data_IF_453378391090
#
_entry.id   IF_453378391090
#
_cell.length_a   1.000
_cell.length_b   1.000
_cell.length_c   1.000
_cell.angle_alpha   90.00
_cell.angle_beta   90.00
_cell.angle_gamma   90.00
#
_symmetry.space_group_name_H-M   'P 1'
#
loop_
_entity.id
_entity.type
_entity.pdbx_description
1 polymer ?
#
# COMPACT_ATOMS: atom_id res chain seq x y z
N UNK A 1 -31.19 25.48 -3.61
CA UNK A 1 -31.23 24.73 -4.12
C UNK A 1 -30.18 23.70 -4.60
N UNK A 2 -29.98 22.65 -4.64
CA UNK A 2 -28.81 21.67 -5.05
C UNK A 2 -29.60 21.03 -5.91
N UNK A 3 -29.74 20.71 -7.24
CA UNK A 3 -30.35 19.57 -7.82
C UNK A 3 -29.06 18.87 -7.89
N UNK A 4 -29.87 17.29 -7.37
CA UNK A 4 -28.95 16.03 -7.97
C UNK A 4 -29.09 15.45 -8.98
N UNK A 5 -28.39 15.37 -9.90
CA UNK A 5 -28.70 15.22 -10.97
C UNK A 5 -28.59 13.61 -11.07
N UNK A 6 -29.71 13.54 -12.01
CA UNK A 6 -30.22 11.81 -11.92
C UNK A 6 -29.42 11.02 -12.19
N UNK A 7 -27.85 11.14 -13.10
CA UNK A 7 -26.78 10.26 -13.29
C UNK A 7 -25.36 11.14 -13.30
N UNK A 8 -24.42 10.42 -12.85
CA UNK A 8 -22.83 11.64 -12.81
C UNK A 8 -22.51 11.30 -14.03
N UNK A 9 -22.12 12.15 -14.36
CA UNK A 9 -21.01 12.40 -16.05
C UNK A 9 -19.71 13.55 -15.48
N UNK A 10 -18.91 13.21 -16.84
CA UNK A 10 -17.74 14.12 -16.47
C UNK A 10 -18.27 15.66 -16.24
N UNK A 11 -18.93 16.07 -16.59
CA UNK A 11 -18.96 17.59 -16.31
C UNK A 11 -20.02 17.90 -14.67
N UNK A 12 -20.13 17.02 -14.33
CA UNK A 12 -21.15 17.27 -12.80
C UNK A 12 -20.56 16.43 -11.74
N UNK A 13 -19.26 15.77 -12.29
CA UNK A 13 -18.65 14.87 -10.70
C UNK A 13 -18.42 15.47 -10.18
N UNK A 14 -17.34 16.64 -10.25
CA UNK A 14 -16.54 17.34 -9.21
C UNK A 14 -17.90 17.86 -8.30
N UNK A 15 -19.24 18.90 -8.74
CA UNK A 15 -19.96 18.44 -8.03
C UNK A 15 -20.64 18.00 -6.98
N UNK A 16 -20.58 16.44 -7.65
CA UNK A 16 -21.37 15.73 -6.65
C UNK A 16 -20.59 15.72 -5.80
N UNK A 17 -19.38 15.39 -5.71
CA UNK A 17 -18.11 15.05 -4.88
C UNK A 17 -18.43 16.33 -4.19
N UNK A 18 -18.18 17.35 -4.07
CA UNK A 18 -18.48 18.60 -3.36
C UNK A 18 -19.98 18.44 -2.42
N UNK A 19 -20.72 18.10 -2.58
CA UNK A 19 -22.21 17.98 -2.49
C UNK A 19 -21.84 16.55 -1.41
N UNK A 20 -21.12 15.33 -1.59
CA UNK A 20 -20.85 14.36 -1.07
C UNK A 20 -20.28 14.42 0.26
N UNK A 21 -18.77 15.26 0.00
CA UNK A 21 -18.32 15.46 1.18
C UNK A 21 -18.97 16.60 2.11
N UNK A 22 -19.94 17.76 1.51
CA UNK A 22 -20.45 18.39 2.43
C UNK A 22 -22.06 17.43 3.27
N UNK A 23 -22.33 16.49 2.44
CA UNK A 23 -23.31 15.74 3.60
C UNK A 23 -22.90 14.98 4.27
N UNK A 24 -21.60 14.42 3.89
CA UNK A 24 -21.12 13.67 4.95
C UNK A 24 -20.45 14.38 6.14
N UNK A 25 -20.24 15.70 6.10
CA UNK A 25 -19.94 16.62 7.21
C UNK A 25 -21.17 17.12 7.88
N UNK A 26 -21.96 16.97 7.40
CA UNK A 26 -23.79 17.72 8.33
C UNK A 26 -23.86 16.25 9.42
N UNK A 27 -23.59 15.27 8.63
CA UNK A 27 -23.66 13.99 9.31
C UNK A 27 -22.65 13.90 10.44
N UNK A 28 -22.15 14.76 10.51
CA UNK A 28 -20.88 14.80 11.72
C UNK A 28 -19.37 14.69 11.78
N UNK A 29 -19.44 13.84 10.32
CA UNK A 29 -18.07 13.18 9.86
C UNK A 29 -17.17 14.20 9.65
N UNK A 30 -15.70 14.21 10.48
CA UNK A 30 -14.76 14.97 9.86
C UNK A 30 -13.93 15.64 8.47
N UNK A 31 -15.04 14.53 7.64
CA UNK A 31 -14.16 14.80 6.24
C UNK A 31 -14.76 12.99 5.41
N UNK A 32 -13.90 12.89 4.64
CA UNK A 32 -13.79 11.50 3.54
C UNK A 32 -12.29 11.66 3.09
N UNK A 33 -11.55 9.95 3.67
CA UNK A 33 -10.45 9.72 3.19
C UNK A 33 -10.94 9.13 1.71
N UNK A 34 -9.95 9.44 0.82
CA UNK A 34 -10.23 8.31 -0.78
C UNK A 34 -8.90 7.69 -1.02
N UNK A 35 -8.94 6.30 -0.64
CA UNK A 35 -7.73 5.62 -1.43
C UNK A 35 -7.34 4.78 -2.83
N UNK A 36 -6.99 5.19 -3.75
CA UNK A 36 -7.15 4.64 -4.69
C UNK A 36 -5.78 4.02 -5.00
N UNK A 37 -6.26 2.34 -5.48
CA UNK A 37 -5.16 1.52 -5.50
C UNK A 37 -4.77 1.05 -7.31
N UNK A 38 -4.09 0.67 -7.82
CA UNK A 38 -4.37 -0.15 -8.94
C UNK A 38 -4.47 1.04 -9.99
N UNK A 39 -4.27 2.11 -9.64
CA UNK A 39 -3.79 3.12 -10.66
C UNK A 39 -2.55 3.22 -11.65
N UNK A 40 -1.61 1.96 -11.89
CA UNK A 40 -0.88 1.95 -12.65
C UNK A 40 -1.77 0.83 -13.92
N UNK A 41 -2.94 0.06 -13.56
CA UNK A 41 -2.97 -0.55 -14.96
C UNK A 41 -3.75 0.66 -15.84
N UNK A 42 -3.78 1.75 -15.45
CA UNK A 42 -4.15 2.67 -16.87
C UNK A 42 -2.85 3.19 -17.41
N UNK A 43 -1.99 2.49 -16.41
CA UNK A 43 -0.25 2.98 -17.44
C UNK A 43 0.10 2.28 -18.46
N UNK A 44 -0.77 0.95 -18.67
CA UNK A 44 -0.67 0.47 -19.60
C UNK A 44 -1.85 0.30 -20.72
N UNK A 45 -2.46 1.32 -20.54
CA UNK A 45 -3.38 1.65 -21.60
C UNK A 45 -3.02 3.26 -22.56
N UNK A 46 -4.49 2.82 -23.27
CA UNK A 46 -3.57 4.26 -24.44
C UNK A 46 -3.52 5.04 -23.96
N UNK A 47 -2.71 6.14 -25.31
CA UNK A 47 -2.08 7.97 -24.56
C UNK A 47 -3.14 8.60 -24.27
N UNK A 48 -4.38 8.25 -24.82
CA UNK A 48 -5.87 9.03 -24.08
C UNK A 48 -6.12 8.56 -23.04
N UNK A 49 -6.07 7.27 -22.41
CA UNK A 49 -6.31 6.93 -21.41
C UNK A 49 -5.46 7.49 -20.15
N UNK A 50 -3.89 7.71 -20.17
CA UNK A 50 -3.34 7.82 -19.61
C UNK A 50 -3.36 9.87 -19.43
N UNK A 51 -3.47 9.98 -20.36
CA UNK A 51 -3.95 11.65 -20.55
C UNK A 51 -4.97 12.11 -19.35
N UNK A 52 -6.50 11.14 -20.19
CA UNK A 52 -7.49 11.25 -18.86
C UNK A 52 -6.84 11.42 -17.17
N UNK A 53 -6.38 10.14 -16.94
CA UNK A 53 -5.67 10.14 -15.33
C UNK A 53 -4.76 11.17 -14.90
N UNK A 54 -4.14 11.61 -15.55
CA UNK A 54 -3.38 12.82 -15.19
C UNK A 54 -3.64 14.09 -15.36
N UNK A 55 -4.89 14.62 -16.41
CA UNK A 55 -5.65 15.54 -15.97
C UNK A 55 -6.72 15.18 -14.93
N UNK A 56 -7.28 14.16 -14.54
CA UNK A 56 -8.13 13.84 -13.71
C UNK A 56 -7.24 14.08 -12.51
N UNK A 57 -5.91 13.43 -12.04
CA UNK A 57 -5.17 13.61 -11.01
C UNK A 57 -4.84 15.57 -10.22
N UNK A 58 -4.56 16.03 -11.57
CA UNK A 58 -4.20 17.14 -11.88
C UNK A 58 -5.05 18.38 -11.47
N UNK A 59 -6.68 18.11 -11.93
CA UNK A 59 -8.10 18.57 -11.48
C UNK A 59 -8.60 18.12 -9.65
N UNK A 60 -8.01 17.16 -9.21
CA UNK A 60 -8.11 16.88 -8.09
C UNK A 60 -6.83 17.66 -7.13
N UNK A 61 -5.96 17.63 -7.41
CA UNK A 61 -4.73 18.70 -7.17
C UNK A 61 -5.30 20.23 -6.50
N UNK A 62 -5.37 20.61 -8.05
CA UNK A 62 -5.80 22.35 -8.10
C UNK A 62 -7.23 22.33 -6.90
N UNK A 63 -7.98 21.14 -6.89
CA UNK A 63 -9.58 21.15 -5.68
C UNK A 63 -8.93 21.29 -4.72
N UNK A 64 -8.20 20.31 -4.45
CA UNK A 64 -7.46 20.74 -3.03
C UNK A 64 -6.79 21.88 -2.50
N UNK A 65 -5.63 22.05 -3.45
CA UNK A 65 -4.89 23.63 -3.32
C UNK A 65 -5.95 25.02 -3.48
N UNK A 66 -7.28 24.65 -4.01
CA UNK A 66 -8.17 25.75 -4.23
C UNK A 66 -9.06 26.20 -2.63
N UNK A 67 -9.06 24.98 -1.94
CA UNK A 67 -10.13 24.63 -1.17
C UNK A 67 -11.52 24.28 -1.35
N UNK A 68 -12.13 24.08 -2.92
CA UNK A 68 -12.86 23.65 -3.05
C UNK A 68 -13.49 22.32 -2.15
N UNK A 69 -12.56 21.62 -2.19
CA UNK A 69 -13.22 20.35 -1.12
C UNK A 69 -12.39 20.49 0.41
N UNK A 70 -13.14 21.06 1.30
CA UNK A 70 -12.45 21.21 2.09
C UNK A 70 -13.15 19.57 3.29
N UNK A 71 -12.12 19.39 3.79
CA UNK A 71 -12.29 17.87 4.27
C UNK A 71 -12.20 16.62 3.61
N UNK A 72 -11.68 16.97 2.43
CA UNK A 72 -11.53 15.83 1.54
C UNK A 72 -9.72 15.43 1.98
N UNK A 73 -9.11 14.12 1.66
CA UNK A 73 -8.25 13.55 1.31
C UNK A 73 -8.34 12.85 0.85
N UNK A 74 -7.53 12.35 -0.61
CA UNK A 74 -6.78 11.63 -1.52
C UNK A 74 -5.35 11.19 -1.62
N UNK A 75 -5.11 9.47 -1.59
CA UNK A 75 -4.37 8.98 -1.65
C UNK A 75 -4.28 8.03 -2.94
N UNK A 76 -3.01 8.11 -3.89
CA UNK A 76 -2.93 7.22 -4.33
C UNK A 76 -1.88 6.48 -4.57
N UNK A 77 -2.19 5.08 -4.05
CA UNK A 77 -0.91 4.24 -4.51
C UNK A 77 -0.54 3.91 -5.90
N UNK A 78 0.85 4.16 -6.64
CA UNK A 78 1.54 3.68 -7.59
C UNK A 78 3.02 3.42 -7.72
N UNK A 79 3.00 2.66 -8.13
CA UNK A 79 4.73 2.07 -8.27
C UNK A 79 5.29 3.16 -9.27
N UNK A 80 6.82 3.41 -8.86
CA UNK A 80 7.81 4.18 -9.35
C UNK A 80 8.18 4.54 -10.61
N UNK A 81 7.88 3.36 -10.87
CA UNK A 81 7.48 3.36 -12.40
C UNK A 81 6.43 4.30 -13.51
N UNK A 82 5.35 4.57 -12.53
CA UNK A 82 4.42 5.41 -12.64
C UNK A 82 4.43 6.93 -13.08
N UNK A 83 5.40 7.07 -11.61
CA UNK A 83 6.20 8.52 -11.78
C UNK A 83 6.90 9.30 -12.63
N UNK A 84 7.89 8.22 -13.03
CA UNK A 84 8.87 8.28 -14.00
C UNK A 84 8.48 7.96 -15.53
N UNK A 85 7.61 7.09 -15.77
CA UNK A 85 7.22 7.15 -17.18
C UNK A 85 5.51 8.05 -17.87
N UNK A 86 4.55 8.17 -16.65
CA UNK A 86 3.80 8.68 -16.80
C UNK A 86 3.45 10.19 -16.21
N UNK A 87 3.76 10.83 -14.96
CA UNK A 87 4.18 11.41 -14.30
C UNK A 87 4.91 12.95 -15.14
N UNK A 88 6.01 12.21 -15.28
CA UNK A 88 7.60 13.13 -15.92
C UNK A 88 6.81 13.69 -17.29
N UNK A 89 6.26 13.13 -18.10
CA UNK A 89 5.74 13.11 -19.34
C UNK A 89 4.54 14.92 -19.19
N UNK A 90 4.17 15.18 -18.26
CA UNK A 90 3.08 16.09 -17.76
C UNK A 90 3.79 17.05 -16.12
N UNK A 91 4.82 18.19 -17.38
CA UNK A 91 5.22 19.11 -16.37
C UNK A 91 4.57 19.83 -15.26
N UNK A 92 3.26 20.12 -15.61
CA UNK A 92 2.44 20.66 -14.77
C UNK A 92 1.72 20.12 -13.46
N UNK A 93 1.84 18.64 -13.73
CA UNK A 93 1.71 17.95 -12.03
C UNK A 93 2.67 17.53 -11.94
N UNK A 94 4.06 17.29 -12.13
CA UNK A 94 5.07 16.82 -11.89
C UNK A 94 5.20 18.23 -10.70
N UNK A 95 5.27 19.50 -11.30
CA UNK A 95 5.37 20.48 -10.52
C UNK A 95 4.94 20.67 -9.10
N UNK A 96 3.63 20.04 -9.53
CA UNK A 96 2.67 20.04 -8.17
C UNK A 96 3.14 19.08 -7.18
N UNK A 97 3.66 17.58 -7.58
CA UNK A 97 3.97 16.18 -6.95
C UNK A 97 5.22 16.24 -6.47
N UNK A 98 5.90 17.79 -6.85
CA UNK A 98 7.71 17.73 -5.97
C UNK A 98 7.73 18.48 -5.04
N UNK A 99 8.47 17.57 -3.97
CA UNK A 99 8.75 18.50 -3.01
C UNK A 99 9.91 18.77 -2.92
N UNK A 100 10.53 19.89 -2.07
CA UNK A 100 12.16 20.06 -1.95
C UNK A 100 12.31 19.38 -0.48
N UNK A 101 11.52 18.61 0.42
CA UNK A 101 11.43 18.27 1.42
C UNK A 101 10.63 16.38 1.59
N UNK A 102 11.63 15.87 1.86
CA UNK A 102 11.32 14.62 2.41
C UNK A 102 10.13 14.34 3.25
N UNK A 103 8.97 13.34 2.87
CA UNK A 103 8.23 13.50 3.93
C UNK A 103 8.81 12.93 5.36
N UNK A 104 8.23 13.74 6.59
CA UNK A 104 9.16 13.67 8.03
C UNK A 104 7.94 14.13 8.91
N UNK A 105 7.88 14.14 9.88
CA UNK A 105 6.72 14.21 11.47
C UNK A 105 6.97 15.94 11.12
N UNK A 106 8.01 16.69 10.54
CA UNK A 106 8.45 17.79 10.66
C UNK A 106 7.60 18.95 9.45
N UNK A 107 7.63 17.54 8.23
CA UNK A 107 6.96 18.34 6.99
C UNK A 107 5.83 16.89 6.66
N UNK A 108 4.72 17.02 7.00
CA UNK A 108 3.76 15.83 6.44
C UNK A 108 2.72 16.62 5.58
N UNK A 109 2.81 17.33 4.99
CA UNK A 109 2.15 17.61 3.72
C UNK A 109 2.77 17.40 2.90
N UNK A 110 4.27 16.87 2.62
CA UNK A 110 4.50 16.88 0.95
C UNK A 110 3.99 15.69 0.41
N UNK A 111 3.37 16.09 -1.17
CA UNK A 111 2.77 15.67 -1.83
C UNK A 111 3.14 13.80 -1.94
N UNK A 112 3.94 13.68 -2.19
CA UNK A 112 4.65 12.10 -2.67
C UNK A 112 5.50 11.87 -1.71
N UNK A 113 4.86 10.35 -1.35
CA UNK A 113 5.44 9.48 -0.11
C UNK A 113 6.32 8.16 -0.64
N UNK A 114 7.40 8.35 -0.76
CA UNK A 114 8.31 6.66 -1.52
C UNK A 114 7.99 6.18 -0.01
N UNK A 115 7.01 4.84 0.10
CA UNK A 115 7.40 3.60 0.99
C UNK A 115 8.62 2.73 0.45
N UNK A 116 9.09 2.98 -0.46
CA UNK A 116 10.00 1.93 -0.50
C UNK A 116 11.38 1.85 -0.10
N UNK A 117 11.50 3.46 0.05
CA UNK A 117 12.94 3.63 0.92
C UNK A 117 12.76 3.71 2.69
N UNK A 118 12.94 2.88 2.74
CA UNK A 118 13.51 2.59 4.22
C UNK A 118 14.29 2.59 4.98
N UNK A 119 14.55 3.96 6.16
CA UNK A 119 15.52 4.06 6.96
C UNK A 119 16.09 3.12 7.52
N UNK A 120 15.77 1.91 7.90
CA UNK A 120 16.30 0.61 8.64
C UNK A 120 16.74 -0.18 7.54
N UNK A 121 17.48 -0.87 7.98
CA UNK A 121 18.20 -2.11 7.30
C UNK A 121 17.57 -3.34 6.90
N UNK A 122 17.93 -3.91 5.62
CA UNK A 122 16.62 -4.83 5.63
C UNK A 122 16.47 -5.82 6.70
N UNK A 123 17.16 -6.40 7.15
CA UNK A 123 17.04 -7.23 8.57
C UNK A 123 16.45 -6.62 10.01
N UNK A 124 16.47 -5.18 10.08
CA UNK A 124 16.01 -4.58 11.24
C UNK A 124 14.25 -4.64 10.71
N UNK A 125 14.20 -3.90 9.51
CA UNK A 125 13.17 -3.87 8.73
C UNK A 125 11.82 -5.12 8.87
N UNK A 126 12.72 -6.18 8.49
CA UNK A 126 11.83 -7.97 8.72
C UNK A 126 11.55 -7.90 10.16
N UNK A 127 12.44 -7.68 10.57
CA UNK A 127 12.31 -7.87 12.31
C UNK A 127 11.62 -6.93 12.65
N UNK A 128 11.25 -5.67 12.61
CA UNK A 128 10.26 -5.12 13.03
C UNK A 128 8.98 -5.68 12.46
N UNK A 129 8.95 -5.36 11.07
CA UNK A 129 7.36 -6.04 10.55
C UNK A 129 6.95 -7.38 11.11
N UNK A 130 7.73 -8.44 11.23
CA UNK A 130 7.19 -9.35 11.95
C UNK A 130 6.91 -9.27 13.52
N UNK A 131 7.52 -8.49 13.95
CA UNK A 131 7.39 -8.26 15.73
C UNK A 131 5.63 -7.38 15.49
N UNK A 132 5.68 -6.79 14.58
CA UNK A 132 4.27 -5.96 14.85
C UNK A 132 3.04 -7.26 14.08
N UNK A 133 3.73 -7.94 13.60
CA UNK A 133 2.73 -9.15 12.64
C UNK A 133 2.37 -10.21 13.60
N UNK A 134 3.24 -10.64 15.11
CA UNK A 134 3.17 -11.31 16.25
C UNK A 134 2.28 -10.54 16.83
N UNK A 135 2.34 -9.43 17.29
CA UNK A 135 1.35 -8.27 18.27
C UNK A 135 -0.12 -9.16 17.55
N UNK A 136 0.12 -8.56 16.41
CA UNK A 136 -1.66 -8.01 15.89
C UNK A 136 -2.25 -9.56 15.86
N UNK A 137 -1.52 -11.22 15.18
CA UNK A 137 -1.45 -12.50 15.72
C UNK A 137 -1.98 -12.73 17.64
N UNK A 138 -1.08 -12.20 18.44
CA UNK A 138 -1.53 -12.91 19.68
C UNK A 138 -2.34 -11.93 19.98
N UNK A 139 -3.31 -10.91 19.44
CA UNK A 139 -4.42 -10.01 19.96
C UNK A 139 -5.47 -10.96 19.34
N UNK A 140 -5.33 -11.13 17.74
CA UNK A 140 -6.19 -11.63 17.17
C UNK A 140 -6.56 -13.15 17.29
N UNK A 141 -5.74 -14.01 18.56
CA UNK A 141 -6.13 -15.64 18.51
C UNK A 141 -6.40 -15.52 19.89
N UNK A 142 -6.25 -14.33 20.70
CA UNK A 142 -6.03 -14.77 22.37
C UNK A 142 -4.81 -15.55 22.62
N UNK A 143 -3.87 -15.49 22.15
CA UNK A 143 -2.52 -16.38 22.28
C UNK A 143 -1.54 -15.66 22.86
N UNK A 144 -1.06 -16.58 24.59
CA UNK A 144 0.03 -16.06 24.96
C UNK A 144 0.95 -16.28 24.41
N UNK A 145 2.17 -16.12 23.61
CA UNK A 145 3.61 -16.89 23.59
C UNK A 145 4.52 -16.23 24.31
N UNK A 146 5.44 -17.22 23.90
CA UNK A 146 7.00 -17.31 24.56
C UNK A 146 7.76 -15.83 24.11
N UNK A 147 7.82 -14.64 24.40
CA UNK A 147 8.43 -14.11 24.07
C UNK A 147 9.97 -14.43 23.19
N UNK A 148 10.91 -15.10 24.14
CA UNK A 148 12.29 -15.67 24.01
C UNK A 148 12.01 -16.20 22.62
N UNK A 149 10.99 -17.45 22.51
CA UNK A 149 10.98 -18.36 21.14
C UNK A 149 10.54 -17.53 20.62
N UNK A 150 9.96 -16.84 20.32
CA UNK A 150 9.41 -16.34 18.67
C UNK A 150 9.78 -15.13 18.25
N UNK A 151 10.68 -14.54 19.28
CA UNK A 151 12.68 -13.21 18.80
C UNK A 151 13.02 -14.34 18.26
N UNK A 152 13.64 -15.54 18.89
CA UNK A 152 14.77 -16.53 18.31
C UNK A 152 14.04 -16.85 16.71
N UNK A 153 13.04 -17.50 16.53
CA UNK A 153 11.66 -17.81 15.44
C UNK A 153 12.07 -16.55 14.42
N UNK A 154 11.86 -15.51 14.84
CA UNK A 154 11.65 -14.67 13.98
C UNK A 154 13.10 -13.98 13.15
N UNK A 155 13.77 -14.48 14.19
CA UNK A 155 15.26 -14.01 13.36
C UNK A 155 15.93 -14.91 12.91
N UNK A 156 15.62 -16.41 12.88
CA UNK A 156 15.79 -17.38 12.18
C UNK A 156 15.54 -17.34 10.98
N UNK A 157 13.60 -16.79 10.56
CA UNK A 157 13.35 -16.68 9.40
C UNK A 157 13.76 -15.21 8.89
N UNK A 158 14.36 -14.41 9.59
CA UNK A 158 14.71 -12.93 8.81
C UNK A 158 15.88 -14.05 8.39
N UNK A 159 16.66 -14.19 9.11
CA UNK A 159 17.90 -14.72 8.04
C UNK A 159 17.68 -15.23 7.15
N UNK A 160 17.43 -16.85 6.63
CA UNK A 160 16.89 -17.90 6.08
C UNK A 160 16.26 -16.99 5.02
N UNK A 161 15.28 -15.60 5.38
CA UNK A 161 14.82 -15.19 4.13
C UNK A 161 15.97 -14.18 3.38
N UNK A 162 16.09 -13.46 4.25
CA UNK A 162 17.42 -12.56 3.58
C UNK A 162 18.39 -13.52 2.73
N UNK A 163 18.95 -14.63 2.62
CA UNK A 163 19.89 -15.62 2.18
C UNK A 163 19.60 -15.56 1.01
N UNK A 164 18.23 -15.90 0.65
CA UNK A 164 17.24 -16.36 -0.64
C UNK A 164 17.35 -14.89 -1.83
N UNK A 165 17.86 -15.23 -2.76
CA UNK A 165 17.12 -14.02 -3.68
C UNK A 165 16.37 -12.94 -3.82
N UNK A 166 16.48 -11.75 -4.39
CA UNK A 166 15.36 -10.95 -4.26
C UNK A 166 15.00 -10.13 -5.47
N UNK A 167 13.45 -10.26 -4.98
CA UNK A 167 12.64 -9.40 -5.65
C UNK A 167 11.67 -8.50 -5.91
N UNK A 168 11.21 -8.03 -6.61
CA UNK A 168 10.34 -6.87 -5.80
C UNK A 168 8.84 -7.54 -4.83
N UNK A 169 8.47 -8.93 -4.62
CA UNK A 169 7.59 -9.06 -4.24
C UNK A 169 8.23 -9.96 -2.48
N UNK A 170 9.08 -9.38 -2.08
CA UNK A 170 9.92 -9.71 -0.87
C UNK A 170 9.16 -9.42 0.44
N UNK A 171 8.21 -8.52 0.44
CA UNK A 171 7.22 -7.47 1.70
C UNK A 171 6.11 -8.53 1.96
N UNK A 172 5.77 -9.09 1.03
CA UNK A 172 4.71 -9.70 0.71
C UNK A 172 4.28 -11.09 0.97
N UNK A 173 5.74 -11.61 0.58
CA UNK A 173 5.76 -13.30 0.69
C UNK A 173 6.46 -13.27 1.93
N UNK A 174 7.16 -12.24 2.85
CA UNK A 174 7.92 -12.63 4.13
C UNK A 174 6.62 -12.53 4.76
N UNK A 175 5.45 -11.42 4.71
CA UNK A 175 4.48 -11.76 5.46
C UNK A 175 3.52 -12.55 5.89
N UNK A 176 3.57 -13.12 4.46
CA UNK A 176 2.61 -14.76 4.46
C UNK A 176 3.40 -15.78 4.95
N UNK A 177 4.94 -16.28 5.06
CA UNK A 177 5.63 -16.85 5.34
C UNK A 177 5.40 -16.63 6.83
N UNK A 178 5.42 -15.75 7.65
CA UNK A 178 5.48 -15.20 8.77
C UNK A 178 3.90 -15.48 9.58
N UNK A 179 2.87 -15.13 9.31
CA UNK A 179 1.70 -15.79 9.39
C UNK A 179 1.85 -17.15 9.70
N UNK A 180 1.95 -18.11 8.17
CA UNK A 180 2.00 -19.16 8.10
C UNK A 180 2.94 -19.96 9.41
N UNK A 181 3.52 -19.39 9.59
CA UNK A 181 4.51 -19.93 10.89
C UNK A 181 3.50 -19.65 12.21
N UNK A 182 3.39 -18.37 12.23
CA UNK A 182 2.69 -18.20 13.64
C UNK A 182 1.86 -19.22 13.72
N UNK A 183 0.67 -19.25 12.52
CA UNK A 183 -0.24 -19.97 12.74
C UNK A 183 -0.10 -21.33 13.02
N UNK A 184 0.75 -22.29 12.63
CA UNK A 184 1.48 -23.73 13.24
C UNK A 184 2.13 -23.41 14.29
N UNK A 185 2.42 -22.08 14.65
CA UNK A 185 3.07 -22.71 16.11
C UNK A 185 1.75 -22.24 17.48
N UNK A 186 0.92 -21.49 16.94
CA UNK A 186 -0.65 -21.31 17.75
C UNK A 186 -1.24 -22.57 17.84
N UNK A 187 -1.44 -23.55 16.63
CA UNK A 187 -1.82 -24.99 16.33
C UNK A 187 -1.53 -25.56 16.68
N UNK A 188 0.13 -25.78 16.52
CA UNK A 188 0.79 -27.47 17.00
C UNK A 188 1.77 -27.01 18.38
N UNK A 189 2.10 -26.20 18.92
CA UNK A 189 2.65 -25.60 20.24
C UNK A 189 3.91 -25.21 19.69
N UNK A 190 4.51 -24.20 20.59
CA UNK A 190 5.85 -23.41 20.05
C UNK A 190 6.67 -24.14 20.22
N UNK A 191 8.17 -23.79 18.94
CA UNK A 191 8.78 -24.69 18.76
C UNK A 191 8.91 -25.88 18.37
N UNK A 192 7.68 -26.26 17.65
CA UNK A 192 7.48 -27.42 16.96
C UNK A 192 7.70 -27.08 15.47
N UNK A 193 7.72 -25.90 14.97
CA UNK A 193 7.55 -25.81 13.04
C UNK A 193 8.78 -25.18 12.65
N UNK A 194 9.20 -26.54 11.69
CA UNK A 194 10.40 -26.45 10.77
C UNK A 194 10.19 -25.24 10.27
N UNK A 195 11.29 -24.06 10.61
CA UNK A 195 11.47 -22.42 9.82
C UNK A 195 11.78 -23.24 7.95
N UNK A 196 13.23 -23.88 7.96
CA UNK A 196 13.53 -24.54 6.80
C UNK A 196 12.85 -25.09 5.74
N UNK A 197 11.53 -25.67 6.13
CA UNK A 197 10.38 -26.85 5.43
C UNK A 197 9.64 -25.59 5.00
N UNK A 198 8.96 -24.94 5.71
CA UNK A 198 8.16 -24.18 5.55
C UNK A 198 8.50 -22.82 4.73
N UNK A 199 9.78 -22.67 4.56
CA UNK A 199 10.68 -21.99 3.61
C UNK A 199 10.44 -22.57 2.25
N UNK A 200 10.65 -24.08 2.08
CA UNK A 200 11.24 -24.39 0.64
C UNK A 200 9.77 -24.80 0.07
N UNK A 201 8.25 -25.03 1.16
CA UNK A 201 7.21 -25.37 0.49
C UNK A 201 6.55 -24.26 0.01
N UNK A 202 7.07 -22.69 0.43
CA UNK A 202 6.50 -21.80 -0.64
C UNK A 202 6.84 -21.60 -1.46
N UNK A 203 8.37 -21.48 -2.04
CA UNK A 203 8.88 -21.30 -3.68
C UNK A 203 8.05 -22.36 -4.47
N UNK A 204 8.34 -23.84 -3.96
CA UNK A 204 7.59 -24.75 -4.85
C UNK A 204 5.81 -24.06 -5.37
N UNK A 205 5.13 -23.65 -4.41
CA UNK A 205 3.66 -23.22 -4.85
C UNK A 205 4.09 -22.22 -5.70
N UNK A 206 4.92 -21.12 -5.54
CA UNK A 206 4.85 -19.92 -6.58
C UNK A 206 5.27 -19.78 -7.77
N UNK A 207 6.58 -21.04 -7.86
CA UNK A 207 7.02 -21.84 -8.83
C UNK A 207 5.68 -22.12 -9.99
N UNK A 208 4.62 -23.22 -9.32
CA UNK A 208 3.76 -23.43 -9.90
C UNK A 208 2.48 -22.35 -10.40
N UNK A 209 1.89 -21.46 -9.63
CA UNK A 209 1.47 -20.43 -10.15
C UNK A 209 1.69 -19.40 -11.12
N UNK A 210 3.10 -19.49 -11.04
CA UNK A 210 3.86 -18.82 -12.21
C UNK A 210 3.88 -19.13 -13.67
N UNK A 211 3.96 -20.77 -13.82
CA UNK A 211 3.66 -21.43 -14.62
C UNK A 211 2.18 -21.37 -15.63
N UNK A 212 1.22 -21.80 -14.19
CA UNK A 212 -0.42 -21.78 -14.90
C UNK A 212 -0.72 -20.22 -15.28
N UNK A 213 0.44 -19.09 -15.15
CA UNK A 213 -0.24 -17.57 -15.69
C UNK A 213 0.39 -17.69 -17.08
N UNK A 214 1.03 -18.89 -17.80
CA UNK A 214 2.24 -18.10 -18.75
C UNK A 214 1.25 -18.84 -19.92
N UNK A 215 0.42 -20.04 -20.01
CA UNK A 215 -0.52 -20.50 -20.60
C UNK A 215 -1.96 -19.75 -21.27
N UNK A 216 -2.28 -18.58 -20.87
CA UNK A 216 -2.95 -17.49 -21.16
C UNK A 216 -2.69 -16.47 -21.79
#
# INVERSE_FOLDING_TARGET
MITIPENICEQNASSMLACLVKAVTLLGFSGIAALFDEVDRIASGSKREKKNVVDNMRQIVDMCGSRRLPGFFWAFAVPPEFISDVIAEYPALQQRLNSPLPFSPASPQVPTIDVSSSELKPHEFFKALGKKILQVAAIAWNWNYTTAIQDKNLDDLVTEYLSMNFDAGQRRNFVKQWIAFLQSEYSCGEGTTDIEALCRQQDSAEVMESEDFADF
#
